data_IF_472639773105
#
_entry.id   IF_472639773105
#
_cell.length_a   1.000
_cell.length_b   1.000
_cell.length_c   1.000
_cell.angle_alpha   90.00
_cell.angle_beta   90.00
_cell.angle_gamma   90.00
#
_symmetry.space_group_name_H-M   'P 1'
#
loop_
_entity.id
_entity.type
_entity.pdbx_description
1 polymer ?
#
# COMPACT_ATOMS: atom_id res chain seq x y z
N UNK A 1 -22.74 -26.75 -15.49
CA UNK A 1 -21.96 -25.71 -14.63
C UNK A 1 -20.22 -25.95 -14.72
N UNK A 2 -19.94 -25.21 -14.53
CA UNK A 2 -18.32 -24.36 -14.42
C UNK A 2 -18.02 -22.93 -13.74
N UNK A 3 -18.07 -23.83 -12.47
CA UNK A 3 -17.31 -22.86 -11.15
C UNK A 3 -15.66 -22.80 -11.85
N UNK A 4 -15.64 -21.63 -12.64
CA UNK A 4 -14.28 -21.45 -12.74
C UNK A 4 -13.70 -20.90 -11.43
N UNK A 5 -12.95 -21.02 -10.56
CA UNK A 5 -12.80 -20.83 -9.54
C UNK A 5 -11.60 -18.90 -10.04
N UNK A 6 -11.94 -17.67 -10.36
CA UNK A 6 -11.44 -16.73 -10.45
C UNK A 6 -10.35 -15.86 -9.52
N UNK A 7 -9.15 -16.86 -9.70
CA UNK A 7 -7.71 -16.77 -8.92
C UNK A 7 -7.22 -15.32 -9.25
N UNK A 8 -7.26 -14.36 -8.35
CA UNK A 8 -6.06 -13.04 -9.08
C UNK A 8 -4.80 -13.73 -8.10
N UNK A 9 -3.98 -13.40 -9.28
CA UNK A 9 -2.56 -14.22 -9.25
C UNK A 9 -1.28 -12.71 -8.38
N UNK A 10 -2.03 -11.43 -9.54
CA UNK A 10 -1.49 -10.19 -9.38
C UNK A 10 -2.03 -9.01 -8.80
N UNK A 11 -1.46 -8.07 -8.32
CA UNK A 11 -2.05 -7.23 -7.74
C UNK A 11 -1.14 -6.14 -8.47
N UNK A 12 -1.47 -4.31 -8.49
CA UNK A 12 -0.37 -3.86 -9.26
C UNK A 12 -1.02 -2.63 -8.01
N UNK A 13 -0.66 -1.64 -7.09
CA UNK A 13 -0.26 -0.99 -6.46
C UNK A 13 0.28 0.75 -6.77
N UNK A 14 -0.73 1.44 -7.60
CA UNK A 14 -0.06 2.72 -7.76
C UNK A 14 0.31 3.20 -6.33
N UNK A 15 1.59 3.62 -6.81
CA UNK A 15 2.28 4.38 -5.12
C UNK A 15 3.06 5.75 -5.43
N UNK A 16 3.28 6.01 -6.64
CA UNK A 16 4.22 7.71 -6.97
C UNK A 16 3.69 8.88 -7.08
N UNK A 17 2.55 9.28 -5.89
CA UNK A 17 2.75 10.36 -5.47
C UNK A 17 2.84 11.06 -4.63
N UNK A 18 3.44 12.18 -4.68
CA UNK A 18 4.76 13.25 -3.84
C UNK A 18 3.92 13.09 -1.98
N UNK A 19 2.51 12.93 -2.12
CA UNK A 19 2.36 13.03 -0.52
C UNK A 19 2.29 14.09 0.48
N UNK A 20 1.81 15.11 -0.30
CA UNK A 20 2.47 16.84 -0.21
C UNK A 20 1.49 16.85 1.12
N UNK A 21 0.27 16.17 1.43
CA UNK A 21 -0.69 16.09 2.20
C UNK A 21 -0.20 16.35 3.84
N UNK A 22 0.95 15.45 3.66
CA UNK A 22 1.55 14.80 5.15
C UNK A 22 3.26 15.12 5.20
N UNK A 23 3.31 16.05 4.54
CA UNK A 23 4.56 16.60 4.56
C UNK A 23 4.18 17.52 5.97
N UNK A 24 5.73 17.64 7.04
CA UNK A 24 6.92 17.06 6.21
C UNK A 24 7.56 15.61 6.29
N UNK A 25 6.54 14.53 6.66
CA UNK A 25 7.16 12.99 7.09
C UNK A 25 7.44 12.30 5.38
N UNK A 26 6.23 12.97 4.61
CA UNK A 26 6.73 12.61 2.99
C UNK A 26 8.14 13.04 2.51
N UNK A 27 8.65 14.10 3.31
CA UNK A 27 9.90 14.70 2.12
C UNK A 27 11.13 13.95 2.29
N UNK A 28 11.33 13.21 2.94
CA UNK A 28 11.85 11.80 3.22
C UNK A 28 11.93 10.35 2.90
N UNK A 29 10.95 10.26 3.25
CA UNK A 29 9.61 8.83 3.27
C UNK A 29 8.69 9.19 2.06
N UNK A 30 8.80 7.76 1.10
CA UNK A 30 7.87 7.51 0.49
C UNK A 30 5.85 8.03 1.27
N UNK A 31 4.90 7.73 0.89
CA UNK A 31 4.02 7.89 1.61
C UNK A 31 3.22 6.51 1.93
N UNK A 32 3.98 5.31 1.17
CA UNK A 32 3.60 4.28 1.41
C UNK A 32 4.21 3.54 2.47
N UNK A 33 5.23 4.17 2.69
CA UNK A 33 6.36 3.39 3.71
C UNK A 33 6.08 4.60 5.49
N UNK A 34 5.12 5.54 5.22
CA UNK A 34 5.04 6.32 6.55
C UNK A 34 4.78 5.27 7.48
N UNK A 35 4.96 5.18 8.84
CA UNK A 35 4.53 4.45 9.76
C UNK A 35 3.12 5.03 10.26
N UNK A 36 2.53 4.26 10.91
CA UNK A 36 0.87 5.09 11.43
C UNK A 36 1.05 3.74 12.66
N UNK A 37 1.43 3.68 13.55
CA UNK A 37 1.31 3.21 14.52
C UNK A 37 2.09 2.38 14.54
N UNK A 38 3.66 2.47 14.62
CA UNK A 38 4.38 1.84 14.06
C UNK A 38 4.55 0.49 12.98
N UNK A 39 3.24 0.57 12.00
CA UNK A 39 3.04 0.15 11.16
C UNK A 39 3.06 0.90 9.40
N UNK A 40 3.71 0.27 8.55
CA UNK A 40 4.01 1.24 7.32
C UNK A 40 2.48 1.13 6.85
N UNK A 41 2.05 2.60 6.10
CA UNK A 41 1.13 2.33 5.09
C UNK A 41 0.56 0.74 4.60
N UNK A 42 1.81 0.71 3.59
CA UNK A 42 1.20 -0.14 2.43
C UNK A 42 0.79 -1.46 2.66
N UNK A 43 1.07 -1.62 4.42
CA UNK A 43 1.26 -3.37 4.83
C UNK A 43 -0.35 -3.36 5.10
N UNK A 44 -1.68 -2.52 5.57
CA UNK A 44 -2.52 -2.53 5.43
C UNK A 44 -3.77 -2.94 4.07
N UNK A 45 -2.66 -2.88 2.84
CA UNK A 45 -3.14 -3.39 1.94
C UNK A 45 -2.57 -4.55 1.70
N UNK A 46 -1.29 -4.81 1.65
CA UNK A 46 -0.74 -6.22 1.50
C UNK A 46 -0.87 -7.14 2.57
N UNK A 47 -1.69 -6.89 3.68
CA UNK A 47 -2.21 -7.87 4.98
C UNK A 47 -0.40 -8.40 5.50
N UNK A 48 -1.06 -8.79 6.77
CA UNK A 48 0.47 -9.36 7.82
C UNK A 48 0.13 -10.18 7.37
N UNK A 49 1.66 -10.82 6.86
CA UNK A 49 1.87 -12.37 6.72
C UNK A 49 2.56 -12.78 8.60
#
# INVERSE_FOLDING_TARGET
MLTGENRVTRAVILAAGRGARLAPLTDRVPKPLVPVNGTPIIATILGKH
#
